data_IF_202817767860
#
_entry.id   IF_202817767860
#
_cell.length_a   1.000
_cell.length_b   1.000
_cell.length_c   1.000
_cell.angle_alpha   90.00
_cell.angle_beta   90.00
_cell.angle_gamma   90.00
#
_symmetry.space_group_name_H-M   'P 1'
#
loop_
_entity.id
_entity.type
_entity.pdbx_description
1 polymer ?
#
# COMPACT_ATOMS: atom_id res chain seq x y z
N UNK A 1 21.52 -14.58 -33.70
CA UNK A 1 20.91 -15.90 -32.70
C UNK A 1 20.13 -15.45 -32.11
N UNK A 2 18.64 -16.19 -32.47
CA UNK A 2 17.52 -15.61 -31.07
C UNK A 2 17.28 -15.02 -29.78
N UNK A 3 17.01 -14.09 -29.24
CA UNK A 3 16.18 -13.67 -28.28
C UNK A 3 14.93 -13.60 -28.77
N UNK A 4 14.03 -15.17 -28.11
CA UNK A 4 13.10 -15.09 -27.60
C UNK A 4 12.22 -14.45 -26.67
N UNK A 5 11.50 -13.39 -26.55
CA UNK A 5 11.09 -13.33 -25.50
C UNK A 5 9.71 -13.71 -25.56
N UNK A 6 9.62 -14.73 -24.65
CA UNK A 6 7.86 -15.23 -24.77
C UNK A 6 6.92 -13.96 -23.93
N UNK A 7 5.57 -14.05 -24.77
CA UNK A 7 4.29 -13.14 -24.69
C UNK A 7 3.31 -13.59 -23.36
N UNK A 8 3.95 -13.13 -22.26
CA UNK A 8 3.07 -12.91 -20.95
C UNK A 8 3.60 -12.76 -19.54
N UNK A 9 4.12 -12.10 -19.36
CA UNK A 9 3.77 -10.83 -18.06
C UNK A 9 4.32 -9.27 -17.90
N UNK A 10 3.74 -8.39 -18.78
CA UNK A 10 4.35 -7.45 -18.18
C UNK A 10 4.01 -6.80 -16.81
N UNK A 11 5.44 -7.18 -16.48
CA UNK A 11 5.73 -7.01 -14.87
C UNK A 11 6.04 -5.49 -15.19
N UNK A 12 5.07 -4.79 -14.52
CA UNK A 12 5.81 -3.15 -14.53
C UNK A 12 6.47 -2.82 -12.85
N UNK A 13 7.71 -2.74 -13.00
CA UNK A 13 8.19 -2.68 -11.91
C UNK A 13 7.55 -1.09 -11.55
N UNK A 14 7.24 -0.59 -10.55
CA UNK A 14 6.97 0.58 -9.83
C UNK A 14 7.91 1.32 -9.06
N UNK A 15 7.91 2.28 -8.87
CA UNK A 15 8.59 3.16 -7.92
C UNK A 15 7.70 3.65 -6.45
N UNK A 16 7.81 3.71 -5.59
CA UNK A 16 6.97 3.90 -4.10
C UNK A 16 6.72 4.93 -4.10
N UNK A 17 5.50 5.82 -4.29
CA UNK A 17 6.24 7.46 -3.96
C UNK A 17 6.61 8.08 -2.94
N UNK A 18 6.28 7.23 -1.67
CA UNK A 18 6.19 7.06 -0.34
C UNK A 18 7.73 7.31 -0.11
N UNK A 19 8.40 5.76 -0.16
CA UNK A 19 9.74 5.60 0.05
C UNK A 19 10.73 5.19 -1.32
N UNK A 20 10.21 5.40 -2.74
CA UNK A 20 10.90 5.71 -3.87
C UNK A 20 11.83 4.20 -4.14
N UNK A 21 11.51 3.46 -2.82
CA UNK A 21 11.94 1.97 -3.37
C UNK A 21 10.87 0.92 -4.96
N UNK A 22 11.79 0.87 -5.46
CA UNK A 22 11.06 -0.38 -6.59
C UNK A 22 10.58 -1.22 -6.06
N UNK A 23 9.09 -1.96 -6.31
CA UNK A 23 8.28 -2.57 -5.84
C UNK A 23 7.24 -3.42 -6.93
N UNK A 24 7.47 -4.82 -7.01
CA UNK A 24 6.24 -5.00 -7.92
C UNK A 24 4.95 -5.02 -7.99
N UNK A 25 4.37 -3.99 -8.91
CA UNK A 25 3.18 -4.19 -8.58
C UNK A 25 2.27 -4.57 -10.00
N UNK A 26 1.39 -5.48 -9.24
CA UNK A 26 0.56 -6.43 -10.53
C UNK A 26 -0.63 -6.01 -10.66
N UNK A 27 -1.13 -4.90 -11.21
CA UNK A 27 -2.34 -4.39 -10.78
C UNK A 27 -3.33 -5.10 -11.92
N UNK A 28 -2.89 -5.11 -12.75
CA UNK A 28 -3.29 -6.52 -13.64
C UNK A 28 -3.50 -7.65 -13.63
N UNK A 29 -2.91 -7.81 -12.16
CA UNK A 29 -3.21 -9.22 -11.84
C UNK A 29 -3.10 -9.30 -10.28
N UNK A 30 -4.11 -8.75 -9.52
CA UNK A 30 -3.93 -8.36 -8.28
C UNK A 30 -4.05 -8.96 -7.36
N UNK A 31 -4.10 -9.96 -7.29
CA UNK A 31 -3.96 -11.10 -6.40
C UNK A 31 -2.32 -11.89 -6.47
N UNK A 32 -1.35 -10.82 -7.17
CA UNK A 32 -0.43 -11.71 -7.74
C UNK A 32 0.98 -9.92 -6.82
N UNK A 33 -0.14 -9.06 -6.91
CA UNK A 33 0.68 -7.95 -6.44
C UNK A 33 1.22 -7.92 -5.04
N UNK A 34 2.17 -7.67 -4.44
CA UNK A 34 2.65 -7.27 -3.23
C UNK A 34 1.60 -6.35 -2.34
N UNK A 35 1.17 -5.25 -2.47
CA UNK A 35 -0.12 -4.78 -2.37
C UNK A 35 -1.09 -5.83 -1.26
N UNK A 36 -1.33 -7.04 -2.20
CA UNK A 36 -2.51 -7.79 -1.32
C UNK A 36 -1.90 -8.71 -0.17
N UNK A 37 -0.61 -8.84 0.20
CA UNK A 37 -0.18 -9.28 1.11
C UNK A 37 -0.63 -8.57 2.74
N UNK A 38 -1.01 -7.12 2.50
CA UNK A 38 -1.50 -6.22 3.43
C UNK A 38 -2.84 -6.02 3.46
N UNK A 39 -3.42 -6.30 4.81
CA UNK A 39 -5.09 -6.40 5.08
C UNK A 39 -4.88 -5.21 5.44
N UNK A 40 -6.02 -4.53 4.75
CA UNK A 40 -6.48 -3.09 4.86
C UNK A 40 -7.91 -2.67 5.48
N UNK A 41 -8.31 -2.10 6.19
CA UNK A 41 -9.98 -1.84 6.38
C UNK A 41 -10.27 -0.75 5.13
N UNK A 42 -11.22 -0.58 4.96
CA UNK A 42 -12.22 0.60 4.24
C UNK A 42 -11.35 2.15 4.94
N UNK A 43 -11.48 2.17 6.24
CA UNK A 43 -11.35 3.17 6.75
C UNK A 43 -9.53 3.52 6.37
N UNK A 44 -8.67 2.32 6.54
CA UNK A 44 -7.49 2.56 5.94
C UNK A 44 -7.07 3.13 4.92
N UNK A 45 -7.75 2.60 3.97
CA UNK A 45 -7.99 2.36 2.34
C UNK A 45 -8.45 4.35 2.31
N UNK A 46 -9.06 4.86 3.08
CA UNK A 46 -9.96 5.82 2.77
C UNK A 46 -8.73 6.67 3.32
N UNK A 47 -7.98 6.46 4.16
CA UNK A 47 -6.39 7.29 4.92
C UNK A 47 -5.41 7.43 3.53
N UNK A 48 -5.41 6.15 3.24
CA UNK A 48 -4.32 6.38 2.26
C UNK A 48 -4.49 6.42 1.02
N UNK A 49 -5.86 6.91 0.46
CA UNK A 49 -5.90 7.22 -0.88
C UNK A 49 -6.28 8.89 -0.77
N UNK A 50 -6.69 9.10 0.43
CA UNK A 50 -6.37 11.21 0.95
C UNK A 50 -5.20 11.45 0.98
N UNK A 51 -3.88 10.73 0.77
CA UNK A 51 -2.60 10.99 0.86
C UNK A 51 -1.85 10.68 -0.48
N UNK A 52 -2.34 9.48 -1.24
CA UNK A 52 -1.27 9.00 -1.99
C UNK A 52 -2.11 8.77 -3.46
N UNK A 53 -2.12 9.29 -4.68
CA UNK A 53 -3.09 8.69 -5.64
C UNK A 53 -2.43 7.19 -6.45
N UNK A 54 -1.51 6.94 -6.11
CA UNK A 54 -1.01 6.08 -7.13
C UNK A 54 -0.05 4.52 -5.98
N UNK A 55 0.08 3.10 -6.64
CA UNK A 55 0.27 2.42 -5.60
C UNK A 55 1.32 2.36 -4.70
N UNK A 56 1.67 1.74 -3.36
CA UNK A 56 2.51 1.75 -2.52
C UNK A 56 3.24 0.31 -2.56
N UNK A 57 4.67 0.59 -1.95
CA UNK A 57 5.16 -0.79 -1.65
C UNK A 57 4.21 -1.36 -0.28
N UNK A 58 4.19 -2.72 0.06
CA UNK A 58 3.95 -3.41 1.23
C UNK A 58 4.32 -2.89 2.58
N UNK A 59 5.36 -2.80 2.73
CA UNK A 59 6.16 -1.59 3.85
C UNK A 59 5.87 -0.86 4.17
N UNK A 60 5.35 0.33 2.97
CA UNK A 60 4.69 1.60 3.24
C UNK A 60 3.41 1.25 3.39
N UNK A 61 2.35 0.29 2.42
CA UNK A 61 1.05 0.31 3.46
C UNK A 61 1.40 -0.07 4.92
N UNK A 62 2.03 -1.40 5.16
CA UNK A 62 2.05 -1.74 6.67
C UNK A 62 1.85 -0.63 7.48
N UNK A 63 3.38 0.55 7.28
CA UNK A 63 3.52 2.00 8.27
C UNK A 63 2.14 2.31 8.42
N UNK A 64 1.75 2.62 7.30
CA UNK A 64 0.27 4.10 7.03
C UNK A 64 -0.95 3.16 8.17
N UNK A 65 -1.07 1.55 7.99
CA UNK A 65 -2.05 1.25 8.75
C UNK A 65 -1.83 1.33 9.86
N UNK A 66 -0.55 1.40 10.72
CA UNK A 66 0.01 1.76 12.09
C UNK A 66 -0.26 2.77 12.37
N UNK A 67 0.66 4.55 11.51
CA UNK A 67 -0.09 5.32 11.58
C UNK A 67 -1.37 5.85 11.88
N UNK A 68 -2.13 5.16 11.71
CA UNK A 68 -3.87 5.50 11.36
C UNK A 68 -4.41 4.45 12.65
N UNK A 69 -4.22 3.71 13.01
CA UNK A 69 -4.16 2.93 14.45
C UNK A 69 -3.75 3.47 15.39
N UNK A 70 -2.50 3.56 15.62
CA UNK A 70 -2.09 5.01 16.53
C UNK A 70 -2.77 6.15 16.86
N UNK A 71 -3.25 7.07 15.21
CA UNK A 71 -4.03 8.37 15.72
C UNK A 71 -5.76 7.52 15.98
N UNK A 72 -6.33 7.23 15.58
CA UNK A 72 -7.50 6.69 15.77
C UNK A 72 -7.45 6.47 17.18
N UNK A 73 -6.34 5.51 17.96
CA UNK A 73 -5.84 4.88 19.55
C UNK A 73 -5.70 6.58 20.53
N UNK A 74 -5.15 7.18 20.15
CA UNK A 74 -4.65 8.40 20.89
C UNK A 74 -6.01 9.58 20.69
N UNK A 75 -6.58 9.92 19.57
CA UNK A 75 -8.18 10.08 19.32
C UNK A 75 -8.85 9.70 20.43
N UNK A 76 -9.04 8.53 20.26
CA UNK A 76 -10.21 7.58 21.73
C UNK A 76 -9.83 7.82 23.29
N UNK A 77 -8.42 7.83 23.51
CA UNK A 77 -7.82 8.35 25.04
C UNK A 77 -8.00 9.81 25.30
N UNK A 78 -7.45 10.92 24.16
CA UNK A 78 -8.07 12.13 24.18
C UNK A 78 -9.17 12.22 24.65
N UNK A 79 -10.43 11.25 24.46
CA UNK A 79 -12.20 12.39 24.14
C UNK A 79 -12.46 11.44 25.54
N UNK A 80 -11.88 10.52 25.89
CA UNK A 80 -11.86 9.55 27.43
C UNK A 80 -11.42 10.90 28.72
N UNK A 81 -10.21 11.41 28.27
CA UNK A 81 -9.18 11.58 29.60
C UNK A 81 -9.94 13.68 29.37
N UNK A 82 -11.01 13.83 28.36
CA UNK A 82 -11.98 14.93 29.40
C UNK A 82 -13.00 14.98 29.49
N UNK A 83 -13.47 13.77 30.57
CA UNK A 83 -14.74 13.49 31.12
C UNK A 83 -14.31 12.89 32.33
#
# INVERSE_FOLDING_TARGET
>A
MSSACAPGAKHERKHCPRCQREFECKAGSILLCQCQTVVLTAEHMEYINALYDDCLCAECLLSLRGEFNNRQHQRRIHRLSRG
#
